data_IF_826766130469
#
_entry.id   IF_826766130469
#
_cell.length_a   1.000
_cell.length_b   1.000
_cell.length_c   1.000
_cell.angle_alpha   90.00
_cell.angle_beta   90.00
_cell.angle_gamma   90.00
#
_symmetry.space_group_name_H-M   'P 1'
#
loop_
_entity.id
_entity.type
_entity.pdbx_description
1 polymer ?
#
# COMPACT_ATOMS: atom_id res chain seq x y z
N UNK A 1 -12.02 -72.38 -6.75
CA UNK A 1 -12.41 -71.77 -5.87
C UNK A 1 -11.66 -72.63 -4.79
N UNK A 2 -10.89 -72.76 -3.59
CA UNK A 2 -10.37 -71.01 -3.67
C UNK A 2 -9.15 -70.34 -3.30
N UNK A 3 -8.94 -69.07 -3.58
CA UNK A 3 -7.65 -69.33 -2.20
C UNK A 3 -6.64 -69.14 -1.83
N UNK A 4 -5.10 -68.38 -2.41
CA UNK A 4 -4.75 -66.88 -1.61
C UNK A 4 -3.59 -66.50 -1.84
N UNK A 5 -3.67 -65.11 -1.86
CA UNK A 5 -2.82 -64.18 -2.67
C UNK A 5 -2.56 -63.15 -1.57
N UNK A 6 -1.43 -63.35 -1.79
CA UNK A 6 0.25 -62.58 -0.77
C UNK A 6 0.40 -62.46 0.33
N UNK A 7 1.09 -61.97 1.13
CA UNK A 7 2.40 -61.02 0.63
C UNK A 7 3.74 -61.83 0.99
N UNK A 8 4.83 -61.49 0.98
CA UNK A 8 6.02 -60.91 1.55
C UNK A 8 7.04 -60.15 0.96
N UNK A 9 7.18 -59.11 1.67
CA UNK A 9 7.62 -57.74 1.12
C UNK A 9 9.36 -58.19 1.00
N UNK A 10 9.97 -57.12 0.56
CA UNK A 10 11.25 -56.51 0.71
C UNK A 10 12.08 -56.87 -0.33
N UNK A 11 12.01 -55.57 -1.16
CA UNK A 11 13.38 -55.13 -2.05
C UNK A 11 12.89 -53.72 -1.94
N UNK A 12 13.19 -53.08 -1.43
CA UNK A 12 12.92 -51.00 -1.48
C UNK A 12 13.97 -51.02 -2.05
N UNK A 13 14.22 -49.76 -3.40
CA UNK A 13 14.83 -48.77 -3.89
C UNK A 13 14.21 -47.85 -4.26
N UNK A 14 13.25 -47.48 -3.78
CA UNK A 14 12.61 -46.34 -4.26
C UNK A 14 12.80 -45.47 -3.67
N UNK A 15 14.27 -44.55 -4.48
CA UNK A 15 14.93 -43.64 -3.91
C UNK A 15 14.71 -42.45 -4.87
N UNK A 16 13.44 -42.07 -5.62
CA UNK A 16 13.05 -41.02 -6.44
C UNK A 16 11.93 -40.18 -5.31
N UNK A 17 12.54 -39.70 -4.89
CA UNK A 17 11.60 -38.50 -3.73
C UNK A 17 10.98 -37.91 -4.97
N UNK A 18 9.82 -37.89 -5.51
CA UNK A 18 9.25 -37.38 -6.47
C UNK A 18 9.47 -35.58 -6.20
N UNK A 19 10.21 -34.71 -6.93
CA UNK A 19 9.78 -33.38 -6.69
C UNK A 19 8.97 -32.45 -6.28
N UNK A 20 7.98 -33.50 -6.44
CA UNK A 20 6.53 -32.44 -6.52
C UNK A 20 6.10 -32.57 -5.12
N UNK A 21 6.32 -34.03 -4.48
CA UNK A 21 6.32 -33.83 -2.85
C UNK A 21 7.06 -33.23 -2.26
N UNK A 22 8.11 -32.79 -2.10
CA UNK A 22 8.99 -31.19 -1.43
C UNK A 22 8.16 -30.36 -1.62
N UNK A 23 7.59 -30.03 -3.02
CA UNK A 23 6.72 -28.88 -3.48
C UNK A 23 6.10 -28.72 -2.66
N UNK A 24 4.91 -29.56 -2.97
CA UNK A 24 3.71 -29.63 -1.59
C UNK A 24 3.87 -29.25 -0.16
N UNK A 25 5.03 -29.71 0.46
CA UNK A 25 5.47 -29.69 1.85
C UNK A 25 5.95 -28.68 1.81
N UNK A 26 6.64 -27.84 1.05
CA UNK A 26 7.10 -26.58 1.29
C UNK A 26 6.05 -25.54 1.17
N UNK A 27 5.38 -25.65 0.08
CA UNK A 27 3.86 -25.00 -0.08
C UNK A 27 3.01 -24.90 1.44
N UNK A 28 2.77 -25.99 1.58
CA UNK A 28 1.84 -26.25 3.24
C UNK A 28 2.50 -25.45 4.49
N UNK A 29 4.08 -25.45 4.62
CA UNK A 29 5.03 -24.67 5.64
C UNK A 29 4.58 -23.21 5.52
N UNK A 30 5.03 -22.76 3.79
CA UNK A 30 4.56 -21.48 3.57
C UNK A 30 3.26 -20.59 4.23
N UNK A 31 2.17 -21.69 3.52
CA UNK A 31 1.04 -21.37 3.95
C UNK A 31 0.64 -21.12 5.89
N UNK A 32 1.08 -22.24 5.94
CA UNK A 32 1.04 -22.30 7.56
C UNK A 32 1.91 -21.13 8.35
N UNK A 33 2.81 -20.78 7.80
CA UNK A 33 4.03 -19.29 8.06
C UNK A 33 2.93 -18.16 7.96
N UNK A 34 2.34 -18.33 6.76
CA UNK A 34 1.85 -17.16 6.46
C UNK A 34 0.50 -16.81 7.09
N UNK A 35 -0.58 -17.79 7.73
CA UNK A 35 -1.39 -17.99 8.89
C UNK A 35 -0.86 -17.52 9.99
N UNK A 36 0.42 -18.16 10.29
CA UNK A 36 0.58 -17.42 11.78
C UNK A 36 1.57 -16.06 11.63
N UNK A 37 1.76 -15.48 10.22
CA UNK A 37 2.22 -14.03 10.41
C UNK A 37 0.79 -13.21 10.34
N UNK A 38 -0.11 -13.61 9.44
CA UNK A 38 -1.37 -13.29 9.56
C UNK A 38 -2.10 -12.85 10.73
N UNK A 39 -1.75 -13.94 11.77
CA UNK A 39 -2.60 -14.04 12.91
C UNK A 39 -1.30 -12.99 13.63
N UNK A 40 -0.89 -13.34 13.97
CA UNK A 40 0.35 -12.27 14.97
C UNK A 40 -0.06 -10.82 14.13
N UNK A 41 0.19 -10.84 13.11
CA UNK A 41 -0.19 -9.06 12.56
C UNK A 41 -1.21 -8.69 12.91
N UNK A 42 -2.46 -9.53 13.21
CA UNK A 42 -3.60 -9.15 13.61
C UNK A 42 -3.73 -8.64 14.98
N UNK A 43 -3.39 -9.64 16.21
CA UNK A 43 -2.67 -9.85 17.07
C UNK A 43 -2.17 -8.18 17.78
N UNK A 44 -1.20 -7.86 16.55
CA UNK A 44 -0.25 -6.83 16.59
C UNK A 44 -1.09 -5.34 16.77
N UNK A 45 -1.81 -5.63 15.91
CA UNK A 45 -2.84 -4.63 15.19
C UNK A 45 -3.71 -4.31 16.11
N UNK A 46 -4.36 -5.40 16.76
CA UNK A 46 -5.72 -5.24 17.99
C UNK A 46 -4.84 -4.57 18.74
N UNK A 47 -3.37 -5.09 19.42
CA UNK A 47 -2.55 -4.19 20.82
C UNK A 47 -2.26 -3.26 20.12
N UNK A 48 -2.12 -2.17 19.45
CA UNK A 48 -1.81 -1.28 18.85
C UNK A 48 -3.24 -0.52 19.22
N UNK A 49 -4.28 -1.00 18.53
CA UNK A 49 -5.55 -0.02 18.60
C UNK A 49 -5.96 -0.03 19.74
N UNK A 50 -6.08 -0.81 20.68
CA UNK A 50 -6.03 -0.76 22.11
C UNK A 50 -5.55 0.07 22.79
N UNK A 51 -4.15 0.56 22.74
CA UNK A 51 -3.20 0.90 23.38
C UNK A 51 -3.43 1.99 22.73
N UNK A 52 -3.08 2.98 21.48
CA UNK A 52 -3.34 4.08 20.89
C UNK A 52 -5.20 4.85 21.00
N UNK A 53 -5.60 4.42 21.58
CA UNK A 53 -7.27 4.45 21.46
C UNK A 53 -7.76 4.84 20.02
N UNK A 54 -6.86 4.89 19.00
CA UNK A 54 -7.26 5.34 17.68
C UNK A 54 -7.06 4.27 16.71
N UNK A 55 -8.06 2.96 16.56
CA UNK A 55 -8.50 2.45 15.16
C UNK A 55 -6.94 3.25 14.54
N UNK A 56 -6.09 2.04 14.65
CA UNK A 56 -4.81 2.44 13.22
C UNK A 56 -5.18 2.10 11.82
N UNK A 57 -6.14 1.85 11.73
CA UNK A 57 -6.56 1.02 10.47
C UNK A 57 -7.76 1.96 9.84
N UNK A 58 -7.74 3.52 9.91
CA UNK A 58 -8.35 4.40 8.99
C UNK A 58 -7.28 4.73 7.70
N UNK A 59 -7.75 3.55 6.56
CA UNK A 59 -6.76 3.65 5.15
C UNK A 59 -5.60 4.64 4.92
N UNK A 60 -4.66 4.48 5.69
CA UNK A 60 -3.37 5.30 4.86
C UNK A 60 -3.69 5.94 3.56
N UNK A 61 -4.87 5.06 2.61
CA UNK A 61 -4.93 5.09 1.21
C UNK A 61 -5.64 5.83 1.15
N UNK A 62 -6.98 6.34 2.21
CA UNK A 62 -7.36 7.50 2.11
C UNK A 62 -7.01 8.78 2.77
N UNK A 63 -6.32 8.82 3.64
CA UNK A 63 -5.16 9.90 3.46
C UNK A 63 -4.43 10.30 2.92
N UNK A 64 -3.95 9.41 2.07
CA UNK A 64 -3.31 9.88 1.03
C UNK A 64 -3.76 10.51 -0.45
N UNK A 65 -4.89 9.80 -0.33
CA UNK A 65 -6.07 10.31 -1.23
C UNK A 65 -6.42 11.65 -0.85
N UNK A 66 -6.75 12.31 0.56
CA UNK A 66 -7.35 13.26 1.13
C UNK A 66 -6.15 14.21 0.79
N UNK A 67 -4.60 13.92 0.94
CA UNK A 67 -3.71 14.73 0.39
C UNK A 67 -2.90 14.98 -0.99
N UNK A 68 -3.69 14.62 -1.55
CA UNK A 68 -3.38 14.38 -3.22
C UNK A 68 -4.73 15.37 -3.74
N UNK A 69 -5.67 15.00 -2.96
CA UNK A 69 -6.72 16.15 -3.51
C UNK A 69 -6.59 17.23 -3.13
N UNK A 70 -6.01 17.44 -1.35
CA UNK A 70 -5.66 18.89 -1.19
C UNK A 70 -4.75 19.74 -1.87
N UNK A 71 -3.61 19.08 -2.48
CA UNK A 71 -2.39 19.00 -3.62
C UNK A 71 -2.98 19.63 -4.94
N UNK A 72 -3.91 18.73 -5.50
CA UNK A 72 -4.62 19.42 -6.28
C UNK A 72 -5.52 20.46 -6.27
N UNK A 73 -6.78 20.63 -5.02
CA UNK A 73 -7.08 21.99 -5.15
C UNK A 73 -6.23 22.77 -4.77
N UNK A 74 -4.77 22.83 -4.03
CA UNK A 74 -3.93 24.08 -3.99
C UNK A 74 -3.75 24.38 -5.46
N UNK A 75 -3.26 23.66 -6.10
CA UNK A 75 -2.52 24.39 -7.74
C UNK A 75 -3.66 24.25 -8.13
N UNK A 76 -5.37 24.00 -8.40
CA UNK A 76 -5.56 25.35 -9.43
C UNK A 76 -6.19 26.27 -8.24
N UNK A 77 -6.38 26.18 -6.98
CA UNK A 77 -6.26 27.77 -6.52
C UNK A 77 -5.44 28.90 -7.15
N UNK A 78 -3.99 28.06 -6.80
CA UNK A 78 -2.80 28.97 -7.26
C UNK A 78 -3.27 29.43 -8.65
N UNK A 79 -3.04 28.33 -9.40
CA UNK A 79 -3.17 28.44 -11.21
C UNK A 79 -4.55 29.91 -11.59
N UNK A 80 -5.56 29.55 -10.62
CA UNK A 80 -6.80 30.57 -10.96
C UNK A 80 -6.59 31.76 -10.62
N UNK A 81 -5.22 32.04 -9.16
CA UNK A 81 -5.28 33.68 -8.99
C UNK A 81 -4.19 33.95 -9.09
N UNK A 82 -3.17 33.26 -9.99
CA UNK A 82 -2.37 33.98 -10.96
C UNK A 82 -2.64 34.42 -11.95
N UNK A 83 -3.86 33.77 -13.19
CA UNK A 83 -4.85 34.29 -13.71
C UNK A 83 -5.08 35.57 -13.81
N UNK A 84 -6.10 35.61 -12.29
CA UNK A 84 -7.01 36.92 -11.85
C UNK A 84 -5.33 37.85 -11.86
N UNK A 85 -4.03 37.53 -11.11
CA UNK A 85 -3.32 38.61 -11.29
C UNK A 85 -2.19 38.69 -12.24
N UNK A 86 -2.56 38.16 -13.31
CA UNK A 86 -2.31 38.59 -15.02
C UNK A 86 -3.14 39.49 -15.66
N UNK A 87 -4.41 39.15 -15.38
CA UNK A 87 -5.62 40.27 -16.04
C UNK A 87 -5.29 41.62 -14.88
N UNK A 88 -5.06 41.65 -14.00
CA UNK A 88 -4.85 42.60 -12.92
C UNK A 88 -3.31 43.52 -13.72
N UNK A 89 -2.93 42.64 -13.68
CA UNK A 89 -1.49 43.52 -14.24
C UNK A 89 -1.36 43.66 -15.88
N UNK A 90 -2.15 43.03 -16.67
CA UNK A 90 -2.35 43.24 -17.91
C UNK A 90 -3.49 45.07 -18.04
N UNK A 91 -4.26 45.16 -16.94
CA UNK A 91 -5.28 45.85 -16.78
C UNK A 91 -4.55 47.28 -16.57
N UNK A 92 -3.53 47.02 -15.60
CA UNK A 92 -2.77 48.00 -15.00
C UNK A 92 -1.02 48.75 -15.87
N UNK A 93 -1.20 47.98 -17.22
CA UNK A 93 0.61 47.74 -17.47
C UNK A 93 1.20 47.49 -17.13
N UNK A 94 1.40 46.92 -15.64
CA UNK A 94 2.87 46.46 -15.10
C UNK A 94 3.18 45.40 -15.14
N UNK A 95 4.09 45.10 -14.79
CA UNK A 95 4.37 43.42 -14.71
C UNK A 95 4.12 42.56 -13.87
N UNK A 96 3.93 40.65 -13.98
CA UNK A 96 3.28 40.59 -12.85
C UNK A 96 4.02 40.28 -11.52
N UNK A 97 5.25 40.68 -11.75
CA UNK A 97 6.27 40.54 -10.44
C UNK A 97 5.99 42.04 -9.42
N UNK A 98 5.77 43.36 -10.75
CA UNK A 98 5.40 44.04 -9.73
C UNK A 98 4.03 44.52 -8.88
N UNK A 99 3.10 43.82 -9.51
CA UNK A 99 1.92 43.43 -9.25
C UNK A 99 1.62 42.29 -7.88
N UNK A 100 2.70 40.92 -8.17
CA UNK A 100 2.83 40.24 -7.01
C UNK A 100 3.26 40.96 -5.51
N UNK A 101 4.16 41.84 -5.59
CA UNK A 101 5.06 42.72 -5.10
C UNK A 101 4.14 43.74 -4.15
N UNK A 102 3.23 44.60 -4.75
CA UNK A 102 2.47 45.41 -4.72
C UNK A 102 1.37 44.75 -3.48
N UNK A 103 0.83 43.39 -3.90
CA UNK A 103 -0.22 42.55 -2.91
C UNK A 103 0.32 41.47 -2.19
N UNK A 104 1.74 41.95 -1.78
CA UNK A 104 2.70 41.04 -0.60
C UNK A 104 2.68 39.65 -0.96
N UNK A 105 2.39 39.31 -2.01
CA UNK A 105 2.50 37.58 -2.42
C UNK A 105 3.64 37.07 -2.51
N UNK A 106 4.08 36.77 -1.42
CA UNK A 106 5.60 36.18 -1.31
C UNK A 106 5.57 34.92 -2.37
N UNK A 107 6.32 34.09 -2.89
CA UNK A 107 6.68 33.31 -4.02
C UNK A 107 7.54 32.53 -2.58
N UNK A 108 6.42 31.06 -2.78
CA UNK A 108 7.24 29.53 -2.47
C UNK A 108 8.23 29.44 -3.04
N UNK A 109 9.64 29.66 -1.80
CA UNK A 109 10.78 29.05 -2.56
C UNK A 109 11.19 27.70 -2.03
#
# INVERSE_FOLDING_TARGET
MPDNVIPREMLATSSTVDPNLRLEKNIRRLEVQLQNLKEEHAKLAQELSEKTGQQIIPDYEKEMKRHIRQLKKYNELKDLSMGLIQMIADSRQLTLREIMKEMEIEEDK
#
